data_IF_994085260432
#
_entry.id   IF_994085260432
#
_cell.length_a   1.000
_cell.length_b   1.000
_cell.length_c   1.000
_cell.angle_alpha   90.00
_cell.angle_beta   90.00
_cell.angle_gamma   90.00
#
_symmetry.space_group_name_H-M   'P 1'
#
loop_
_entity.id
_entity.type
_entity.pdbx_description
1 polymer ?
#
# COMPACT_ATOMS: atom_id res chain seq x y z
N UNK A 1 -0.54 -21.61 8.57
CA UNK A 1 -1.51 -21.38 7.74
C UNK A 1 -1.72 -20.35 7.27
N UNK A 2 -1.81 -20.17 6.18
CA UNK A 2 -1.28 -18.86 5.21
C UNK A 2 -3.16 -18.54 5.28
N UNK A 3 -3.95 -17.34 5.88
CA UNK A 3 -4.96 -17.25 6.38
C UNK A 3 -5.58 -16.61 4.59
N UNK A 4 -6.21 -17.71 3.84
CA UNK A 4 -6.90 -17.19 2.73
C UNK A 4 -7.83 -16.02 3.27
N UNK A 5 -7.53 -14.61 2.76
CA UNK A 5 -8.87 -14.07 2.73
C UNK A 5 -9.91 -14.27 2.14
N UNK A 6 -10.81 -14.03 2.90
CA UNK A 6 -11.84 -14.73 2.04
C UNK A 6 -12.62 -14.30 0.94
N UNK A 7 -12.86 -15.16 0.09
CA UNK A 7 -13.86 -14.84 -1.21
C UNK A 7 -14.90 -14.11 -1.18
N UNK A 8 -15.72 -14.01 0.13
CA UNK A 8 -16.44 -12.92 0.61
C UNK A 8 -16.04 -11.69 0.27
N UNK A 9 -15.35 -11.25 1.02
CA UNK A 9 -14.44 -10.17 1.02
C UNK A 9 -14.40 -9.64 -0.94
N UNK A 10 -13.96 -10.39 -1.38
CA UNK A 10 -13.67 -10.04 -2.72
C UNK A 10 -15.18 -9.76 -3.80
N UNK A 11 -15.88 -10.63 -3.46
CA UNK A 11 -17.08 -10.39 -4.03
C UNK A 11 -17.97 -9.03 -3.89
N UNK A 12 -17.98 -9.31 -2.15
CA UNK A 12 -18.30 -8.08 -1.70
C UNK A 12 -17.72 -6.41 -2.34
N UNK A 13 -16.32 -6.61 -2.30
CA UNK A 13 -15.71 -5.36 -3.07
C UNK A 13 -16.03 -5.66 -4.51
N UNK A 14 -16.40 -6.14 -5.52
CA UNK A 14 -16.91 -6.50 -6.55
C UNK A 14 -18.30 -6.40 -6.94
N UNK A 15 -19.20 -6.47 -6.05
CA UNK A 15 -20.54 -5.80 -5.85
C UNK A 15 -20.34 -4.47 -5.34
N UNK A 16 -20.23 -3.60 -4.96
CA UNK A 16 -19.81 -2.46 -4.81
C UNK A 16 -19.10 -1.95 -5.65
N UNK A 17 -18.34 -2.43 -6.54
CA UNK A 17 -17.46 -1.74 -7.81
C UNK A 17 -17.95 -1.47 -8.95
N UNK A 18 -18.60 -0.27 -9.58
CA UNK A 18 -18.58 -0.16 -10.89
C UNK A 18 -17.31 1.05 -11.14
N UNK A 19 -17.14 0.69 -12.00
CA UNK A 19 -15.60 1.75 -12.94
C UNK A 19 -16.10 2.99 -13.74
N UNK A 20 -16.66 3.68 -13.03
CA UNK A 20 -17.42 4.68 -14.25
C UNK A 20 -16.08 6.04 -14.65
N UNK A 21 -16.46 6.36 -15.65
CA UNK A 21 -15.75 7.77 -16.19
C UNK A 21 -16.15 8.97 -15.73
N UNK A 22 -17.14 9.04 -15.36
CA UNK A 22 -18.25 10.38 -14.80
C UNK A 22 -18.06 10.64 -13.77
N UNK A 23 -17.72 11.71 -13.11
CA UNK A 23 -17.56 12.17 -11.67
C UNK A 23 -18.77 11.69 -10.82
N UNK A 24 -20.50 11.85 -11.02
CA UNK A 24 -21.33 11.78 -10.35
C UNK A 24 -21.47 10.35 -10.08
N UNK A 25 -21.21 9.14 -11.49
CA UNK A 25 -21.11 8.06 -10.77
C UNK A 25 -19.76 7.69 -9.89
N UNK A 26 -18.61 8.33 -9.55
CA UNK A 26 -17.21 8.22 -8.97
C UNK A 26 -17.66 8.93 -7.18
N UNK A 27 -18.80 9.85 -7.52
CA UNK A 27 -19.14 10.55 -6.04
C UNK A 27 -19.75 9.13 -5.40
N UNK A 28 -20.78 8.69 -6.38
CA UNK A 28 -22.03 7.88 -6.04
C UNK A 28 -21.23 6.58 -5.24
N UNK A 29 -20.14 6.02 -5.90
CA UNK A 29 -19.55 4.99 -5.42
C UNK A 29 -18.72 4.85 -4.63
N UNK A 30 -18.16 6.34 -4.32
CA UNK A 30 -17.07 6.72 -3.08
C UNK A 30 -18.31 6.73 -1.91
N UNK A 31 -19.73 7.51 -1.77
CA UNK A 31 -20.34 7.42 -0.82
C UNK A 31 -20.90 5.63 -0.63
N UNK A 32 -20.97 4.70 -1.58
CA UNK A 32 -21.40 3.73 -1.37
C UNK A 32 -20.10 2.60 -0.37
N UNK A 33 -18.79 3.17 -0.74
CA UNK A 33 -17.64 2.44 -0.06
C UNK A 33 -17.58 2.73 1.26
N UNK A 34 -17.85 4.09 1.29
CA UNK A 34 -17.69 4.83 2.77
C UNK A 34 -18.61 3.92 3.73
N UNK A 35 -19.56 3.92 2.98
CA UNK A 35 -21.27 3.30 3.72
C UNK A 35 -21.04 1.89 3.94
N UNK A 36 -20.28 1.03 2.90
CA UNK A 36 -19.76 -0.36 3.43
C UNK A 36 -18.59 -0.48 4.56
N UNK A 37 -17.68 0.29 4.63
CA UNK A 37 -17.01 0.74 5.60
C UNK A 37 -17.35 0.76 6.83
N UNK A 38 -18.37 1.62 6.88
CA UNK A 38 -19.01 2.47 8.35
C UNK A 38 -19.89 1.12 8.51
N UNK A 39 -20.75 0.53 7.49
CA UNK A 39 -21.67 -0.94 8.30
C UNK A 39 -20.47 -1.75 8.77
N UNK A 40 -19.44 -2.13 8.60
CA UNK A 40 -18.61 -3.13 9.25
C UNK A 40 -17.78 -2.75 10.44
N UNK A 41 -17.90 -1.48 10.70
CA UNK A 41 -17.22 -0.54 12.16
C UNK A 41 -18.73 -1.21 13.08
N UNK A 42 -19.86 -0.78 12.61
CA UNK A 42 -20.47 -1.10 13.39
C UNK A 42 -21.15 -2.29 13.86
N UNK A 43 -20.73 -3.40 12.62
CA UNK A 43 -20.82 -4.86 12.84
C UNK A 43 -19.94 -4.81 14.10
N UNK A 44 -18.41 -4.59 14.26
CA UNK A 44 -17.68 -4.94 14.89
C UNK A 44 -17.86 -3.83 16.62
N UNK A 45 -18.82 -2.60 16.48
CA UNK A 45 -19.30 -2.06 17.75
C UNK A 45 -20.11 -2.68 18.36
N UNK A 46 -20.83 -3.76 17.38
CA UNK A 46 -22.19 -4.63 17.96
C UNK A 46 -21.28 -6.37 18.67
N UNK A 47 -20.29 -6.19 18.17
CA UNK A 47 -19.45 -7.67 18.41
C UNK A 47 -19.47 -7.39 19.82
N UNK A 48 -18.48 -6.08 19.72
CA UNK A 48 -17.98 -5.75 21.06
C UNK A 48 -18.91 -5.45 22.49
N UNK A 49 -19.92 -4.66 22.40
CA UNK A 49 -20.88 -4.84 23.01
C UNK A 49 -21.66 -6.09 23.48
N UNK A 50 -21.69 -6.96 22.59
CA UNK A 50 -21.73 -8.61 23.25
C UNK A 50 -20.62 -9.40 23.72
N UNK A 51 -19.78 -9.17 23.83
CA UNK A 51 -18.28 -9.55 24.37
C UNK A 51 -18.48 -8.74 25.59
N UNK A 52 -18.80 -7.53 25.59
CA UNK A 52 -18.89 -7.13 27.36
C UNK A 52 -19.88 -7.56 28.39
N UNK A 53 -20.75 -8.36 28.08
CA UNK A 53 -22.35 -9.01 28.58
C UNK A 53 -21.71 -10.26 28.80
N UNK A 54 -20.97 -10.55 27.85
CA UNK A 54 -20.31 -12.72 27.99
C UNK A 54 -18.91 -12.29 28.90
N UNK A 55 -17.94 -11.50 28.87
CA UNK A 55 -17.47 -11.14 29.59
C UNK A 55 -17.18 -10.87 31.42
N UNK A 56 -18.41 -11.81 32.14
CA UNK A 56 -18.33 -11.07 33.25
C UNK A 56 -17.50 -11.82 34.05
N UNK A 57 -17.17 -13.08 33.53
CA UNK A 57 -16.13 -13.70 34.27
C UNK A 57 -14.33 -13.94 34.34
N UNK A 58 -14.12 -12.62 33.02
CA UNK A 58 -12.85 -12.55 32.43
C UNK A 58 -12.70 -11.60 33.10
N UNK A 59 -11.42 -11.16 34.76
CA UNK A 59 -11.20 -10.15 34.92
C UNK A 59 -10.52 -9.24 33.83
N UNK A 60 -9.43 -9.63 32.95
CA UNK A 60 -8.58 -9.39 31.71
C UNK A 60 -9.26 -8.80 30.55
N UNK A 61 -10.60 -9.38 30.42
CA UNK A 61 -11.87 -8.72 28.94
C UNK A 61 -12.36 -7.23 29.83
N UNK A 62 -12.86 -7.66 31.13
CA UNK A 62 -13.48 -6.07 31.46
C UNK A 62 -11.91 -5.05 31.34
N UNK A 63 -10.79 -5.09 31.45
CA UNK A 63 -10.36 -4.04 31.26
C UNK A 63 -10.15 -3.35 30.21
N UNK A 64 -9.95 -4.62 28.89
CA UNK A 64 -9.89 -3.96 27.47
C UNK A 64 -10.96 -3.69 26.81
N UNK A 65 -12.23 -4.12 26.96
CA UNK A 65 -13.73 -4.08 25.95
C UNK A 65 -14.31 -2.67 26.16
N UNK A 66 -14.32 -1.74 27.58
CA UNK A 66 -14.48 -0.56 27.73
C UNK A 66 -13.53 0.53 26.60
N UNK A 67 -12.20 0.08 26.34
CA UNK A 67 -11.15 0.80 25.56
C UNK A 67 -11.67 0.65 24.02
N UNK A 68 -11.40 -0.39 23.85
CA UNK A 68 -11.71 -0.89 22.44
C UNK A 68 -13.21 -0.49 21.93
N UNK A 69 -13.77 -0.24 22.92
CA UNK A 69 -15.69 0.15 22.39
C UNK A 69 -15.29 1.93 22.13
N UNK A 70 -15.04 2.09 23.14
CA UNK A 70 -14.06 3.65 22.74
C UNK A 70 -13.75 4.28 21.57
N UNK A 71 -12.68 3.19 21.29
CA UNK A 71 -12.29 3.52 20.40
C UNK A 71 -12.55 3.47 18.86
N UNK A 72 -13.59 1.93 18.76
CA UNK A 72 -14.57 2.38 18.06
C UNK A 72 -15.23 2.92 17.46
N UNK A 73 -16.09 3.46 18.96
CA UNK A 73 -17.20 4.65 18.77
C UNK A 73 -16.45 6.22 18.29
N UNK A 74 -14.84 6.29 18.50
CA UNK A 74 -14.60 7.78 18.25
C UNK A 74 -14.30 7.13 17.22
N UNK A 75 -13.57 6.26 15.89
CA UNK A 75 -13.80 5.95 14.32
C UNK A 75 -15.08 6.01 13.45
N UNK A 76 -15.84 5.14 14.25
CA UNK A 76 -17.66 5.77 13.87
C UNK A 76 -17.99 7.01 13.75
N UNK A 77 -17.68 7.81 14.35
CA UNK A 77 -18.29 9.07 14.37
C UNK A 77 -17.07 10.20 13.85
N UNK A 78 -15.92 9.75 13.16
CA UNK A 78 -14.99 10.21 12.48
C UNK A 78 -15.03 10.10 10.69
N UNK A 79 -15.71 8.70 11.19
CA UNK A 79 -16.01 8.08 9.56
C UNK A 79 -17.58 8.47 9.23
N UNK A 80 -18.29 8.66 10.16
CA UNK A 80 -19.58 9.59 9.37
C UNK A 80 -19.27 11.32 9.17
N UNK A 81 -18.48 11.70 9.92
CA UNK A 81 -18.21 12.98 9.59
C UNK A 81 -17.06 13.26 8.28
N UNK A 82 -16.40 12.02 7.72
CA UNK A 82 -15.49 12.19 6.73
C UNK A 82 -16.68 12.29 5.11
N UNK A 83 -17.01 13.33 4.93
CA UNK A 83 -17.82 13.46 3.82
C UNK A 83 -16.97 14.28 2.76
N UNK A 84 -17.10 13.65 1.46
CA UNK A 84 -17.00 14.30 0.30
C UNK A 84 -17.29 15.51 -0.23
N UNK A 85 -16.97 16.88 -0.09
CA UNK A 85 -17.37 17.90 0.02
C UNK A 85 -16.78 18.72 -1.46
N UNK A 86 -16.89 19.07 -2.66
CA UNK A 86 -16.48 20.45 -3.30
C UNK A 86 -16.83 21.24 -2.95
N UNK A 87 -15.77 22.58 -2.86
CA UNK A 87 -15.78 23.94 -2.87
C UNK A 87 -16.60 24.63 -4.23
N UNK A 88 -17.48 25.33 -4.38
CA UNK A 88 -18.08 25.95 -5.57
C UNK A 88 -17.19 26.25 -6.27
N UNK A 89 -17.22 25.66 -7.61
CA UNK A 89 -16.31 26.56 -8.88
C UNK A 89 -15.55 25.13 -8.78
N UNK A 90 -15.15 24.51 -7.99
CA UNK A 90 -13.97 23.18 -7.98
C UNK A 90 -13.89 23.09 -9.56
N UNK A 91 -12.50 22.78 -10.63
CA UNK A 91 -12.96 22.18 -11.64
C UNK A 91 -12.90 21.28 -11.79
N UNK A 92 -13.92 20.46 -12.82
CA UNK A 92 -14.17 19.26 -12.84
C UNK A 92 -13.36 18.13 -13.14
N UNK A 93 -12.19 18.71 -13.36
CA UNK A 93 -10.68 17.49 -13.61
C UNK A 93 -9.98 17.18 -12.02
N UNK A 94 -10.47 18.77 -11.31
CA UNK A 94 -9.59 18.42 -10.09
C UNK A 94 -10.64 17.95 -9.16
N UNK A 95 -11.97 17.80 -9.21
CA UNK A 95 -12.98 17.00 -8.42
C UNK A 95 -12.57 15.34 -8.86
N UNK A 96 -12.50 14.83 -10.07
CA UNK A 96 -11.90 13.82 -10.47
C UNK A 96 -11.06 13.40 -9.78
N UNK A 97 -10.26 14.11 -10.05
CA UNK A 97 -8.47 13.82 -8.83
C UNK A 97 -8.84 13.75 -7.59
N UNK A 98 -9.90 14.54 -6.71
CA UNK A 98 -9.84 14.51 -5.49
C UNK A 98 -10.82 13.29 -5.20
N UNK A 99 -11.86 13.08 -6.41
CA UNK A 99 -13.09 11.81 -5.99
C UNK A 99 -11.71 10.49 -6.15
N UNK A 100 -11.02 10.05 -6.72
CA UNK A 100 -10.43 9.55 -7.19
C UNK A 100 -9.53 8.99 -5.68
N UNK A 101 -8.85 10.39 -5.58
CA UNK A 101 -7.97 9.94 -4.41
C UNK A 101 -8.76 9.18 -3.03
N UNK A 102 -9.83 10.09 -3.08
CA UNK A 102 -10.57 9.71 -1.45
C UNK A 102 -10.99 8.22 -1.71
N UNK A 103 -11.40 7.60 -2.76
CA UNK A 103 -12.02 6.11 -2.74
C UNK A 103 -10.68 5.37 -3.07
N UNK A 104 -9.21 5.50 -3.23
CA UNK A 104 -8.11 4.83 -3.28
C UNK A 104 -8.06 4.42 -1.38
N UNK A 105 -8.29 5.87 -1.04
CA UNK A 105 -8.15 5.34 0.85
C UNK A 105 -9.48 4.42 0.97
N UNK A 106 -10.90 4.93 0.99
CA UNK A 106 -11.75 4.55 1.33
C UNK A 106 -11.72 2.67 0.70
N UNK A 107 -11.37 2.10 -0.72
CA UNK A 107 -10.70 0.90 -0.44
C UNK A 107 -10.28 0.23 0.46
N UNK A 108 -9.10 1.06 0.91
CA UNK A 108 -8.08 0.38 1.87
C UNK A 108 -8.46 0.14 3.24
N UNK A 109 -9.40 1.36 3.50
CA UNK A 109 -10.43 1.64 4.76
C UNK A 109 -11.87 0.37 4.84
N UNK A 110 -12.40 0.26 3.85
CA UNK A 110 -13.59 -0.86 3.50
C UNK A 110 -12.02 -2.23 4.15
N UNK A 111 -11.21 -2.90 3.38
CA UNK A 111 -10.35 -3.85 3.71
C UNK A 111 -10.40 -3.76 4.75
N UNK A 112 -9.60 -3.26 5.79
CA UNK A 112 -8.73 -3.19 7.14
C UNK A 112 -9.98 -3.20 8.34
N UNK A 113 -11.22 -2.54 7.54
CA UNK A 113 -12.26 -2.58 8.85
C UNK A 113 -13.07 -4.44 8.52
N UNK A 114 -12.72 -4.69 7.47
CA UNK A 114 -13.48 -5.80 7.20
C UNK A 114 -12.48 -7.26 8.32
N UNK A 115 -10.81 -6.78 8.12
CA UNK A 115 -9.96 -7.48 8.60
C UNK A 115 -10.77 -7.44 10.31
N UNK A 116 -10.71 -5.96 10.60
CA UNK A 116 -10.65 -5.73 11.96
C UNK A 116 -12.11 -6.26 12.45
N UNK A 117 -13.20 -6.35 11.73
CA UNK A 117 -14.59 -7.09 12.21
C UNK A 117 -13.74 -8.79 12.38
N UNK A 118 -13.34 -9.50 11.12
CA UNK A 118 -12.41 -10.77 11.81
C UNK A 118 -11.73 -10.76 12.99
N UNK A 119 -11.26 -10.17 13.14
CA UNK A 119 -10.23 -10.31 14.56
C UNK A 119 -11.29 -9.87 15.90
N UNK A 120 -12.39 -8.91 16.12
CA UNK A 120 -13.51 -8.87 16.94
C UNK A 120 -14.27 -10.42 17.00
N UNK A 121 -14.77 -10.78 15.77
CA UNK A 121 -15.33 -12.13 16.10
C UNK A 121 -14.54 -13.34 17.03
N UNK A 122 -13.10 -13.47 16.36
CA UNK A 122 -11.81 -14.35 17.00
C UNK A 122 -11.81 -13.86 18.32
N UNK A 123 -12.18 -12.07 19.03
CA UNK A 123 -11.94 -12.27 19.92
C UNK A 123 -13.29 -11.88 21.05
N UNK A 124 -14.44 -12.16 20.85
CA UNK A 124 -15.45 -12.57 20.86
C UNK A 124 -15.21 -14.22 21.57
N UNK A 125 -15.00 -15.02 20.52
CA UNK A 125 -14.67 -16.59 20.29
C UNK A 125 -14.10 -16.68 22.03
N UNK A 126 -12.75 -15.63 21.82
CA UNK A 126 -11.72 -16.05 22.77
C UNK A 126 -12.16 -15.93 24.37
N UNK A 127 -13.18 -15.04 24.23
CA UNK A 127 -14.15 -14.19 25.57
C UNK A 127 -15.25 -15.59 26.06
N UNK A 128 -15.95 -16.54 24.85
CA UNK A 128 -16.61 -17.06 25.31
C UNK A 128 -16.30 -18.17 26.02
N UNK A 129 -14.93 -19.09 25.25
CA UNK A 129 -14.59 -20.52 25.48
C UNK A 129 -13.43 -19.92 26.49
N UNK A 130 -12.96 -18.52 27.19
CA UNK A 130 -12.32 -18.55 28.36
C UNK A 130 -10.74 -18.41 28.05
N UNK A 131 -10.30 -18.17 26.98
CA UNK A 131 -8.44 -18.31 26.43
C UNK A 131 -8.30 -17.18 27.05
N UNK A 132 -7.93 -16.92 28.59
CA UNK A 132 -7.21 -15.55 29.06
C UNK A 132 -6.18 -15.41 28.42
N UNK A 133 -5.02 -15.91 28.16
CA UNK A 133 -3.80 -16.02 27.77
C UNK A 133 -3.56 -15.43 26.38
N UNK A 134 -4.56 -15.81 25.56
CA UNK A 134 -4.78 -15.22 23.97
C UNK A 134 -5.29 -13.86 24.37
N UNK A 135 -6.44 -13.54 24.98
CA UNK A 135 -6.86 -12.24 24.84
C UNK A 135 -5.63 -10.68 24.71
N UNK A 136 -4.95 -10.64 25.42
CA UNK A 136 -3.64 -9.36 24.98
C UNK A 136 -3.10 -9.48 23.62
N UNK A 137 -2.94 -10.71 22.98
CA UNK A 137 -2.21 -10.26 21.71
C UNK A 137 -3.42 -10.35 20.79
N UNK A 138 -4.60 -11.13 21.05
CA UNK A 138 -5.82 -10.54 19.92
C UNK A 138 -6.25 -8.66 19.95
N UNK A 139 -6.32 -8.71 21.58
CA UNK A 139 -6.36 -7.00 21.70
C UNK A 139 -5.22 -6.34 20.97
N UNK A 140 -4.04 -6.25 20.71
CA UNK A 140 -2.79 -5.62 20.39
C UNK A 140 -3.33 -5.79 18.87
N UNK A 141 -3.50 -6.97 18.19
CA UNK A 141 -3.96 -7.07 17.11
C UNK A 141 -4.87 -6.06 16.22
N UNK A 142 -6.13 -6.12 17.22
CA UNK A 142 -7.38 -5.23 17.11
C UNK A 142 -7.31 -3.48 17.36
N UNK A 143 -6.33 -3.56 18.10
CA UNK A 143 -5.76 -1.88 18.38
C UNK A 143 -4.71 -1.58 16.72
N UNK A 144 -3.87 -2.05 16.53
CA UNK A 144 -2.96 -1.89 15.08
C UNK A 144 -3.85 -1.75 13.91
N UNK A 145 -5.38 -2.45 14.02
CA UNK A 145 -5.75 -2.25 12.86
C UNK A 145 -6.77 -0.95 12.93
N UNK A 146 -7.31 -0.52 14.09
CA UNK A 146 -7.76 0.12 14.67
C UNK A 146 -7.19 2.02 14.47
N UNK A 147 -5.67 1.67 15.00
CA UNK A 147 -4.83 2.68 14.65
C UNK A 147 -4.77 3.24 13.10
N UNK A 148 -4.29 1.51 12.57
CA UNK A 148 -4.02 1.99 10.72
C UNK A 148 -5.17 3.07 9.91
N UNK A 149 -6.49 2.36 10.36
CA UNK A 149 -8.18 3.39 10.52
C UNK A 149 -8.07 4.26 10.22
N UNK A 150 -7.95 5.12 11.59
CA UNK A 150 -7.28 5.92 12.09
C UNK A 150 -6.11 6.95 11.09
N UNK A 151 -5.56 6.24 10.91
CA UNK A 151 -4.38 7.20 9.95
C UNK A 151 -4.87 7.57 8.77
N UNK A 152 -5.47 6.61 7.99
CA UNK A 152 -6.40 6.58 6.56
C UNK A 152 -7.24 7.72 6.38
N UNK A 153 -8.25 7.52 7.81
CA UNK A 153 -9.20 8.32 7.99
C UNK A 153 -8.74 9.96 7.59
N UNK A 154 -7.28 10.23 8.61
CA UNK A 154 -6.77 11.42 8.91
C UNK A 154 -6.43 12.11 7.49
N UNK A 155 -5.12 10.50 6.48
CA UNK A 155 -4.57 10.94 5.65
C UNK A 155 -5.62 11.22 4.71
N UNK A 156 -6.99 10.46 4.69
CA UNK A 156 -7.88 10.66 3.31
C UNK A 156 -8.63 12.40 3.75
N UNK A 157 -8.43 12.87 4.45
CA UNK A 157 -8.71 14.32 5.53
C UNK A 157 -7.89 15.77 4.37
N UNK A 158 -6.65 15.34 4.09
CA UNK A 158 -5.33 16.08 3.49
C UNK A 158 -5.89 15.79 2.10
N UNK A 159 -6.04 15.01 1.71
CA UNK A 159 -6.37 15.09 -0.20
C UNK A 159 -7.66 15.57 -0.81
N UNK A 160 -8.37 15.92 0.40
CA UNK A 160 -9.77 16.28 -0.33
C UNK A 160 -9.41 17.58 -0.50
N UNK A 161 -8.10 17.94 0.27
CA UNK A 161 -7.97 19.62 0.26
C UNK A 161 -6.52 20.00 -0.56
N UNK A 162 -6.02 18.98 -1.11
CA UNK A 162 -4.77 19.04 -1.99
C UNK A 162 -4.79 18.65 -3.50
N UNK A 163 -3.94 19.02 -3.95
CA UNK A 163 -4.38 18.49 -5.94
C UNK A 163 -2.92 18.04 -5.74
N UNK A 164 -3.52 16.60 -5.16
CA UNK A 164 -1.87 15.33 -5.60
C UNK A 164 -2.39 14.51 -6.42
N UNK A 165 -1.51 14.42 -7.81
CA UNK A 165 -1.98 12.80 -8.84
C UNK A 165 -2.59 11.90 -7.92
N UNK A 166 -3.35 11.04 -8.46
CA UNK A 166 -3.55 9.55 -8.10
C UNK A 166 -2.83 8.96 -7.85
N UNK A 167 -2.12 9.20 -9.19
CA UNK A 167 -0.51 8.17 -9.71
C UNK A 167 0.13 8.23 -8.23
N UNK A 168 0.39 9.71 -7.48
CA UNK A 168 1.43 9.92 -6.61
C UNK A 168 0.59 9.17 -5.60
N UNK A 169 -0.76 9.15 -5.00
CA UNK A 169 -1.19 8.87 -3.29
C UNK A 169 -1.40 7.53 -3.83
N UNK A 170 -1.78 6.50 -4.88
CA UNK A 170 -1.58 5.35 -5.20
C UNK A 170 -0.32 4.49 -4.60
N UNK A 171 0.92 5.30 -5.02
CA UNK A 171 2.40 5.17 -4.73
C UNK A 171 2.15 4.91 -3.29
N UNK A 172 2.26 5.95 -3.12
CA UNK A 172 2.07 6.21 -1.28
C UNK A 172 1.48 5.34 -0.77
N UNK A 173 0.21 5.01 -1.12
CA UNK A 173 -0.52 3.69 -0.60
C UNK A 173 0.39 2.40 -0.77
N UNK A 174 0.78 2.36 -1.99
CA UNK A 174 1.19 1.03 -2.26
C UNK A 174 2.56 0.61 -1.69
N UNK A 175 3.26 1.94 -0.82
CA UNK A 175 4.21 1.22 -0.23
C UNK A 175 3.66 0.40 0.97
N UNK A 176 2.59 0.91 1.75
CA UNK A 176 2.40 0.65 3.20
C UNK A 176 0.82 -0.70 3.05
N UNK A 177 0.30 -0.47 1.64
CA UNK A 177 -0.97 -1.48 1.92
C UNK A 177 -1.03 -2.16 0.40
N UNK A 178 -0.23 -2.80 -0.08
CA UNK A 178 0.14 -3.56 -1.26
C UNK A 178 -0.46 -4.54 -1.27
N UNK A 179 -0.90 -4.99 -0.35
CA UNK A 179 -2.26 -6.58 -0.38
C UNK A 179 -3.01 -5.68 -0.28
N UNK A 180 -3.64 -4.88 0.08
CA UNK A 180 -5.04 -4.90 -0.36
C UNK A 180 -4.82 -3.52 -1.22
N UNK A 181 -4.11 -3.16 -1.86
CA UNK A 181 -4.35 -2.46 -3.35
C UNK A 181 -4.34 -3.68 -4.74
N UNK A 182 -3.90 -4.55 -4.54
CA UNK A 182 -3.81 -5.50 -4.98
C UNK A 182 -5.12 -6.68 -4.78
N UNK A 183 -5.37 -6.42 -3.96
CA UNK A 183 -6.95 -7.20 -3.58
C UNK A 183 -8.13 -6.34 -4.34
N UNK A 184 -7.86 -4.92 -4.39
CA UNK A 184 -8.97 -3.88 -4.96
C UNK A 184 -8.89 -3.74 -6.23
N UNK A 185 -7.03 -4.43 -7.36
CA UNK A 185 -7.37 -4.71 -8.24
C UNK A 185 -7.74 -5.97 -8.94
N UNK A 186 -7.76 -7.08 -8.57
CA UNK A 186 -8.34 -8.05 -8.34
C UNK A 186 -9.94 -8.12 -8.64
N UNK A 187 -10.26 -7.18 -7.83
CA UNK A 187 -11.65 -6.55 -8.07
C UNK A 187 -12.00 -5.56 -9.20
N UNK A 188 -10.75 -5.14 -9.74
CA UNK A 188 -11.35 -4.39 -11.15
C UNK A 188 -11.52 -2.97 -10.61
N UNK A 189 -11.70 -2.52 -9.30
CA UNK A 189 -11.60 -0.85 -8.61
C UNK A 189 -10.71 -0.11 -9.08
N UNK A 190 -9.55 -0.54 -8.96
CA UNK A 190 -8.56 0.29 -9.39
C UNK A 190 -8.54 0.59 -11.28
N UNK A 191 -9.26 -0.19 -12.14
CA UNK A 191 -8.88 0.14 -13.37
C UNK A 191 -9.66 1.48 -13.65
N UNK A 192 -8.96 2.63 -14.43
CA UNK A 192 -8.99 3.87 -14.44
C UNK A 192 -8.47 4.82 -13.25
N UNK A 193 -8.36 4.22 -12.19
CA UNK A 193 -7.59 5.07 -11.20
C UNK A 193 -6.42 5.10 -11.66
N UNK A 194 -5.61 4.32 -11.05
CA UNK A 194 -4.34 3.84 -11.33
C UNK A 194 -3.52 3.22 -13.15
N UNK A 195 -3.45 4.03 -13.81
CA UNK A 195 -3.36 4.28 -15.12
C UNK A 195 -1.46 4.37 -15.76
N UNK A 196 -0.92 3.89 -15.15
CA UNK A 196 0.78 4.08 -15.92
C UNK A 196 0.55 4.42 -17.82
N UNK A 197 -0.13 5.58 -17.77
CA UNK A 197 -0.01 5.67 -19.55
C UNK A 197 0.79 6.40 -20.10
N UNK A 198 1.46 5.90 -21.14
CA UNK A 198 2.76 6.48 -21.75
C UNK A 198 2.21 7.75 -22.20
N UNK A 199 2.80 8.77 -22.39
CA UNK A 199 2.64 10.27 -22.29
C UNK A 199 3.03 9.93 -24.02
N UNK A 200 2.01 11.20 -24.79
CA UNK A 200 2.64 11.42 -25.68
C UNK A 200 3.86 12.38 -26.29
N UNK A 201 3.71 13.25 -25.42
CA UNK A 201 4.48 14.47 -25.47
C UNK A 201 5.41 14.42 -24.02
N UNK A 202 5.50 15.35 -23.58
CA UNK A 202 6.53 16.07 -22.33
C UNK A 202 5.58 14.83 -20.81
N UNK A 203 6.20 14.52 -20.12
CA UNK A 203 6.51 14.08 -19.01
C UNK A 203 6.75 12.71 -19.15
N UNK A 204 7.42 12.04 -20.45
CA UNK A 204 8.40 10.66 -20.38
C UNK A 204 9.33 10.51 -18.99
N UNK A 205 9.99 10.84 -18.21
CA UNK A 205 10.72 11.38 -17.34
C UNK A 205 9.94 10.39 -16.25
N UNK A 206 8.99 10.87 -15.45
CA UNK A 206 7.93 10.70 -14.45
C UNK A 206 7.66 8.88 -14.88
N UNK A 207 6.88 9.26 -16.24
CA UNK A 207 6.44 7.34 -16.77
C UNK A 207 7.28 6.71 -16.51
N UNK A 208 8.44 6.52 -16.76
CA UNK A 208 9.76 5.72 -16.52
C UNK A 208 10.19 5.74 -15.35
N UNK A 209 9.93 6.49 -14.70
CA UNK A 209 10.33 6.50 -13.41
C UNK A 209 9.74 5.30 -12.17
N UNK A 210 8.38 5.77 -12.81
CA UNK A 210 7.30 4.85 -11.94
C UNK A 210 6.98 3.30 -12.73
N UNK A 211 7.59 3.29 -14.23
CA UNK A 211 7.73 2.19 -14.92
C UNK A 211 9.00 1.15 -13.98
N UNK A 212 10.02 2.26 -14.25
CA UNK A 212 11.06 1.45 -13.09
C UNK A 212 11.00 0.80 -11.94
N UNK A 213 10.32 1.72 -10.96
CA UNK A 213 9.67 1.07 -9.50
C UNK A 213 8.89 -0.49 -9.84
N UNK A 214 8.04 -0.27 -10.93
CA UNK A 214 7.34 -2.23 -11.20
C UNK A 214 8.06 -2.97 -11.45
N UNK A 215 8.65 -2.71 -11.98
CA UNK A 215 9.82 -3.61 -13.05
C UNK A 215 10.64 -4.37 -11.62
N UNK A 216 11.14 -2.95 -10.60
CA UNK A 216 11.91 -3.17 -9.93
C UNK A 216 11.16 -4.88 -8.79
N UNK A 217 10.00 -4.08 -8.68
CA UNK A 217 9.08 -5.07 -7.75
C UNK A 217 8.92 -6.41 -8.55
N UNK A 218 8.47 -6.34 -9.78
CA UNK A 218 8.31 -7.58 -10.59
C UNK A 218 9.48 -7.92 -10.55
N UNK A 219 10.71 -7.65 -10.67
CA UNK A 219 12.04 -8.59 -10.39
C UNK A 219 12.64 -9.45 -8.93
N UNK A 220 12.38 -8.49 -7.84
CA UNK A 220 12.30 -9.12 -6.67
C UNK A 220 10.97 -10.43 -6.51
N UNK A 221 9.81 -10.58 -7.03
CA UNK A 221 9.29 -11.50 -7.00
C UNK A 221 9.67 -12.99 -7.99
N UNK A 222 10.83 -12.55 -8.87
CA UNK A 222 11.51 -13.77 -9.15
C UNK A 222 12.44 -14.39 -8.08
N UNK A 223 12.61 -13.55 -6.86
CA UNK A 223 13.31 -14.30 -6.00
C UNK A 223 15.23 -13.92 -6.61
N UNK A 224 15.12 -12.72 -6.87
CA UNK A 224 16.32 -12.56 -8.07
C UNK A 224 17.45 -12.42 -6.79
N UNK A 225 16.83 -11.58 -5.33
CA UNK A 225 17.71 -11.68 -4.31
C UNK A 225 18.44 -12.48 -3.64
N UNK A 226 18.05 -13.71 -4.55
CA UNK A 226 18.68 -15.34 -3.52
C UNK A 226 19.12 -16.19 -5.21
N UNK A 227 19.11 -15.47 -5.57
CA UNK A 227 19.23 -16.47 -7.07
C UNK A 227 20.52 -15.81 -8.56
N UNK A 228 21.79 -16.38 -8.12
CA UNK A 228 22.41 -16.20 -9.17
C UNK A 228 22.57 -16.17 -10.61
N UNK A 229 21.06 -16.79 -11.28
CA UNK A 229 20.79 -17.23 -12.37
C UNK A 229 19.93 -15.55 -12.86
N UNK A 230 20.47 -15.46 -14.12
CA UNK A 230 19.54 -13.83 -14.45
C UNK A 230 18.98 -14.21 -15.43
N UNK A 231 17.57 -13.12 -14.99
CA UNK A 231 16.27 -13.45 -15.66
C UNK A 231 15.83 -13.09 -16.87
N UNK A 232 15.67 -13.34 -17.70
CA UNK A 232 15.18 -13.04 -19.42
C UNK A 232 14.26 -11.46 -18.82
N UNK A 233 14.59 -10.44 -20.06
CA UNK A 233 13.63 -8.92 -19.90
C UNK A 233 12.30 -9.69 -20.37
N UNK A 234 12.18 -10.66 -21.28
CA UNK A 234 10.85 -10.92 -21.67
C UNK A 234 9.94 -11.87 -20.77
N UNK A 235 10.45 -12.01 -19.51
CA UNK A 235 9.93 -12.98 -18.71
C UNK A 235 9.25 -11.84 -17.54
N UNK A 236 10.42 -10.94 -17.19
CA UNK A 236 9.96 -9.62 -16.75
C UNK A 236 8.58 -8.92 -17.66
N UNK A 237 8.77 -8.76 -18.43
CA UNK A 237 7.53 -7.92 -19.43
C UNK A 237 6.50 -8.91 -19.22
N UNK A 238 6.73 -10.18 -19.73
CA UNK A 238 5.50 -11.17 -19.46
C UNK A 238 4.70 -11.06 -17.94
N UNK A 239 5.56 -10.93 -17.08
CA UNK A 239 5.08 -11.28 -15.85
C UNK A 239 4.24 -9.72 -15.17
N UNK A 240 4.99 -8.66 -15.32
CA UNK A 240 4.32 -7.30 -15.35
C UNK A 240 3.14 -7.15 -15.98
N UNK A 241 2.88 -7.44 -17.39
CA UNK A 241 1.62 -7.77 -17.79
C UNK A 241 0.81 -8.35 -17.43
N UNK A 242 0.79 -9.37 -16.63
CA UNK A 242 0.29 -10.70 -15.88
C UNK A 242 -0.53 -9.41 -14.49
N UNK A 243 0.45 -9.05 -13.56
CA UNK A 243 0.28 -8.82 -12.47
C UNK A 243 -0.39 -7.69 -12.75
N UNK A 244 0.03 -6.31 -13.85
CA UNK A 244 -0.26 -4.85 -13.65
C UNK A 244 -0.78 -4.96 -15.38
N UNK A 245 -2.07 -5.92 -15.98
CA UNK A 245 -2.22 -5.59 -17.04
C UNK A 245 -2.96 -4.14 -17.22
N UNK A 246 -3.01 -3.33 -16.53
CA UNK A 246 -3.50 -2.02 -16.48
C UNK A 246 -2.16 -0.96 -17.08
N UNK A 247 -1.21 -1.69 -17.10
CA UNK A 247 0.17 -0.96 -17.49
C UNK A 247 0.94 -1.64 -19.37
N UNK A 248 0.10 -0.57 -19.71
CA UNK A 248 0.42 -1.14 -21.19
C UNK A 248 1.68 -0.75 -21.54
N UNK A 249 2.84 -1.48 -20.88
CA UNK A 249 4.02 -1.07 -21.43
C UNK A 249 4.71 -2.08 -22.56
N UNK A 250 5.00 -1.83 -23.59
CA UNK A 250 5.78 -2.54 -24.67
C UNK A 250 7.05 -3.02 -24.34
N UNK A 251 7.78 -3.98 -24.96
CA UNK A 251 8.91 -4.86 -24.42
C UNK A 251 10.18 -3.56 -24.24
N UNK A 252 9.59 -2.60 -25.29
CA UNK A 252 11.09 -1.47 -25.75
C UNK A 252 10.89 -0.23 -24.13
N UNK A 253 9.49 -0.32 -23.47
CA UNK A 253 9.14 0.52 -22.70
C UNK A 253 10.05 -0.25 -21.25
N UNK A 254 9.48 -1.56 -21.19
CA UNK A 254 10.72 -2.66 -20.22
C UNK A 254 11.83 -2.36 -20.16
N UNK A 255 12.65 -2.35 -21.36
CA UNK A 255 14.10 -2.42 -21.58
C UNK A 255 14.43 -1.07 -20.89
N UNK A 256 13.64 0.30 -21.16
CA UNK A 256 14.01 1.25 -20.98
C UNK A 256 13.94 1.54 -19.95
N UNK A 257 12.83 1.06 -18.96
CA UNK A 257 12.74 1.12 -17.68
C UNK A 257 13.95 0.69 -16.63
N UNK A 258 14.02 -0.76 -17.49
CA UNK A 258 15.05 -1.87 -17.07
C UNK A 258 16.62 -1.02 -17.19
N UNK A 259 16.96 -0.52 -18.34
CA UNK A 259 18.75 0.44 -18.17
C UNK A 259 18.28 1.32 -17.18
N UNK A 260 17.22 1.92 -16.97
CA UNK A 260 17.23 3.49 -15.78
C UNK A 260 17.84 2.66 -14.41
N UNK A 261 16.88 1.59 -14.47
CA UNK A 261 17.76 0.76 -13.03
C UNK A 261 19.04 0.44 -13.23
N UNK A 262 19.55 -0.23 -14.35
CA UNK A 262 20.87 -0.50 -14.30
C UNK A 262 21.78 1.05 -14.21
N UNK A 263 21.56 1.59 -15.03
CA UNK A 263 22.31 3.39 -14.85
C UNK A 263 22.52 3.74 -13.74
N UNK A 264 21.36 3.22 -12.81
CA UNK A 264 21.54 3.57 -11.33
C UNK A 264 21.86 2.84 -10.75
N UNK A 265 22.73 1.73 -10.77
CA UNK A 265 22.94 0.44 -10.39
C UNK A 265 22.40 -0.33 -9.55
N UNK A 266 21.13 -0.57 -10.08
CA UNK A 266 19.83 -1.60 -9.09
C UNK A 266 20.25 -2.63 -10.03
N UNK A 267 20.34 -2.87 -10.81
CA UNK A 267 20.38 -4.04 -12.02
C UNK A 267 21.41 -4.34 -12.62
N UNK A 268 21.70 -5.47 -13.21
CA UNK A 268 22.92 -5.22 -13.79
C UNK A 268 22.40 -6.01 -15.47
N UNK A 269 21.77 -5.14 -16.55
CA UNK A 269 21.28 -5.32 -18.35
C UNK A 269 22.50 -5.72 -18.65
N UNK A 270 22.55 -7.20 -19.28
CA UNK A 270 23.33 -7.60 -20.24
C UNK A 270 23.12 -8.10 -21.73
N UNK A 271 23.69 -8.19 -22.48
CA UNK A 271 22.96 -8.86 -23.74
C UNK A 271 23.92 -9.86 -24.29
N UNK A 272 23.41 -10.73 -24.37
CA UNK A 272 23.84 -11.75 -24.78
C UNK A 272 24.13 -11.93 -26.50
N UNK A 273 25.28 -12.85 -26.87
CA UNK A 273 25.22 -13.20 -28.66
C UNK A 273 24.21 -13.35 -29.49
N UNK A 274 23.07 -13.65 -29.04
CA UNK A 274 21.93 -13.60 -29.64
C UNK A 274 20.70 -12.60 -29.59
N UNK A 275 21.06 -11.57 -28.85
CA UNK A 275 20.75 -10.27 -28.78
C UNK A 275 19.28 -10.03 -27.46
N UNK A 276 19.26 -11.30 -26.91
CA UNK A 276 18.48 -11.37 -25.90
C UNK A 276 19.16 -10.92 -24.26
N UNK A 277 18.35 -9.42 -24.01
CA UNK A 277 18.38 -9.38 -22.73
C UNK A 277 18.12 -9.98 -21.97
N UNK A 278 18.91 -9.67 -20.74
CA UNK A 278 19.29 -10.60 -19.46
C UNK A 278 19.50 -9.33 -18.25
N UNK A 279 18.69 -9.99 -16.87
CA UNK A 279 18.78 -9.36 -15.86
C UNK A 279 18.79 -9.70 -14.44
N UNK A 280 19.81 -9.03 -14.12
CA UNK A 280 20.52 -10.02 -12.74
C UNK A 280 20.35 -8.50 -11.73
N UNK A 281 20.24 -9.10 -10.25
CA UNK A 281 20.77 -7.84 -9.49
C UNK A 281 22.14 -7.38 -9.70
N UNK A 282 22.51 -6.42 -9.18
CA UNK A 282 23.90 -6.22 -8.83
C UNK A 282 24.95 -7.05 -8.01
N UNK A 283 26.09 -7.51 -7.90
CA UNK A 283 26.76 -8.31 -7.18
C UNK A 283 26.88 -7.82 -5.62
N UNK A 284 26.82 -8.87 -4.87
CA UNK A 284 26.31 -8.63 -3.34
C UNK A 284 27.25 -7.54 -2.15
N UNK A 285 27.89 -6.81 -2.90
CA UNK A 285 28.63 -5.29 -2.26
C UNK A 285 28.40 -4.71 -2.97
N UNK A 286 27.42 -4.58 -3.88
CA UNK A 286 27.30 -2.96 -4.05
C UNK A 286 26.57 -2.19 -3.03
N UNK A 287 26.95 -0.86 -2.73
CA UNK A 287 26.32 0.09 -1.97
C UNK A 287 24.82 -0.01 -2.06
N UNK A 288 24.06 -0.28 -3.12
CA UNK A 288 22.28 -0.15 -3.33
C UNK A 288 21.76 -1.84 -2.72
N UNK A 289 23.01 -2.38 -2.79
CA UNK A 289 22.33 -3.72 -2.21
C UNK A 289 22.70 -3.82 -0.74
N UNK A 290 22.91 -3.26 0.00
CA UNK A 290 23.72 -3.67 1.26
C UNK A 290 21.72 -2.23 1.63
N UNK A 291 22.10 -1.24 0.89
CA UNK A 291 20.72 -0.32 1.39
C UNK A 291 19.43 -1.45 1.07
N UNK A 292 19.19 -1.99 0.05
CA UNK A 292 18.14 -3.11 -0.26
C UNK A 292 18.27 -3.80 0.67
N UNK A 293 18.88 -5.02 1.46
CA UNK A 293 18.65 -5.46 2.17
C UNK A 293 18.54 -5.04 3.96
N UNK A 294 19.26 -4.04 3.98
CA UNK A 294 18.69 -3.01 5.04
C UNK A 294 17.26 -2.94 4.94
N UNK A 295 16.68 -2.20 4.16
CA UNK A 295 14.85 -1.87 3.80
C UNK A 295 14.09 -3.05 3.76
N UNK A 296 14.55 -4.53 3.35
CA UNK A 296 13.73 -5.06 2.89
C UNK A 296 12.96 -5.81 4.81
N UNK A 297 13.89 -5.39 5.55
CA UNK A 297 12.93 -6.12 6.99
C UNK A 297 12.16 -5.00 7.60
N UNK A 298 12.12 -3.91 6.92
CA UNK A 298 11.31 -2.85 7.77
C UNK A 298 10.36 -1.96 6.20
N UNK A 299 10.73 -2.20 4.93
CA UNK A 299 10.19 -1.39 3.76
C UNK A 299 10.54 0.15 3.99
N UNK A 300 11.36 0.73 4.94
CA UNK A 300 11.93 2.21 4.81
C UNK A 300 12.93 1.68 5.48
N UNK A 301 13.74 2.89 5.80
CA UNK A 301 15.47 3.64 6.05
C UNK A 301 15.25 4.54 6.74
N UNK A 302 15.47 4.86 8.06
CA UNK A 302 16.81 6.38 8.74
C UNK A 302 18.23 6.47 7.87
N UNK A 303 18.07 8.07 7.60
CA UNK A 303 20.00 7.97 7.60
C UNK A 303 20.93 7.38 9.11
N UNK A 304 19.98 7.49 10.17
CA UNK A 304 20.69 6.98 11.54
C UNK A 304 20.67 5.44 11.33
N UNK A 305 20.02 5.03 10.79
CA UNK A 305 19.70 3.41 10.79
C UNK A 305 21.05 3.22 9.78
N UNK A 306 21.02 3.60 8.65
CA UNK A 306 22.00 3.14 7.55
C UNK A 306 23.57 3.78 8.24
N UNK A 307 23.66 4.67 8.26
CA UNK A 307 24.63 5.15 9.18
C UNK A 307 25.34 3.89 10.17
N UNK A 308 24.41 3.38 11.04
CA UNK A 308 25.08 2.53 12.36
C UNK A 308 24.98 1.36 11.71
N UNK A 309 24.65 0.67 10.55
CA UNK A 309 24.71 -0.09 10.34
C UNK A 309 26.04 -0.39 9.32
N UNK A 310 26.30 0.66 8.56
CA UNK A 310 26.93 0.26 7.73
C UNK A 310 28.48 0.85 7.85
N UNK A 311 29.25 1.93 8.90
CA UNK A 311 29.62 3.03 9.15
C UNK A 311 30.30 4.05 8.59
N UNK A 312 29.16 4.05 7.13
CA UNK A 312 28.89 5.28 6.33
C UNK A 312 29.39 6.32 6.32
N UNK A 313 29.61 7.62 5.70
CA UNK A 313 29.44 9.06 6.53
C UNK A 313 27.89 9.39 5.84
N UNK A 314 27.79 10.51 6.68
CA UNK A 314 26.20 11.11 6.78
C UNK A 314 26.10 11.12 5.32
N UNK A 315 27.16 12.08 4.63
CA UNK A 315 26.86 12.65 3.29
C UNK A 315 27.08 11.45 2.00
N UNK A 316 27.62 10.33 2.62
CA UNK A 316 27.53 9.12 1.89
C UNK A 316 26.52 8.08 1.71
N UNK A 317 25.55 8.34 3.33
CA UNK A 317 24.24 7.68 3.25
C UNK A 317 23.33 8.78 2.54
N UNK A 318 23.19 9.79 3.08
CA UNK A 318 22.23 10.68 1.84
C UNK A 318 22.51 10.63 0.45
N UNK A 319 24.02 10.61 -0.14
CA UNK A 319 24.38 10.35 -1.78
C UNK A 319 23.25 9.16 -1.99
N UNK A 320 23.76 8.12 -1.53
CA UNK A 320 23.36 6.76 -1.80
C UNK A 320 21.72 6.23 -1.42
N UNK A 321 20.71 7.16 -0.64
CA UNK A 321 19.61 7.10 -0.62
C UNK A 321 18.99 8.12 -1.57
N UNK A 322 19.58 9.09 -1.80
CA UNK A 322 18.87 9.97 -2.73
C UNK A 322 19.14 9.68 -4.21
N UNK A 323 20.10 8.95 -4.40
CA UNK A 323 20.01 7.91 -5.60
C UNK A 323 18.39 6.96 -5.79
N UNK A 324 18.00 6.46 -4.85
CA UNK A 324 17.00 5.71 -4.77
C UNK A 324 15.75 6.92 -5.08
N UNK A 325 15.80 7.66 -4.44
CA UNK A 325 14.76 8.76 -4.77
C UNK A 325 14.74 9.15 -6.15
N UNK A 326 16.11 9.54 -6.56
CA UNK A 326 16.40 9.77 -8.28
C UNK A 326 16.23 8.83 -9.13
N UNK A 327 15.98 7.58 -9.15
CA UNK A 327 15.58 6.36 -9.72
C UNK A 327 14.39 6.14 -9.44
N UNK A 328 13.43 6.80 -8.68
CA UNK A 328 12.13 6.23 -8.48
C UNK A 328 11.67 5.33 -7.04
N UNK A 329 13.11 4.75 -6.85
CA UNK A 329 12.70 2.97 -6.16
C UNK A 329 12.88 3.52 -4.52
N UNK A 330 13.06 5.26 -4.36
CA UNK A 330 12.67 5.59 -2.84
C UNK A 330 11.68 6.50 -2.72
N UNK A 331 11.08 7.00 -1.52
CA UNK A 331 10.10 7.59 -1.32
C UNK A 331 10.25 8.36 -0.31
N UNK A 332 11.10 9.93 -0.14
CA UNK A 332 11.59 10.77 0.56
C UNK A 332 10.41 11.40 1.53
N UNK A 333 10.31 10.58 2.40
CA UNK A 333 9.32 11.66 3.72
C UNK A 333 10.16 12.37 5.15
N UNK A 334 9.85 13.43 4.70
CA UNK A 334 10.27 14.16 6.23
C UNK A 334 9.69 15.18 6.77
N UNK A 335 9.60 14.43 7.92
CA UNK A 335 8.53 14.93 9.24
C UNK A 335 9.27 15.15 10.18
N UNK A 336 9.02 16.49 10.59
CA UNK A 336 9.51 17.49 11.74
C UNK A 336 9.90 16.84 12.87
N UNK A 337 9.12 15.53 13.34
CA UNK A 337 8.97 15.03 14.36
C UNK A 337 9.54 13.75 14.55
N UNK A 338 10.16 12.99 13.65
CA UNK A 338 10.48 11.77 13.71
C UNK A 338 11.32 11.68 12.30
N UNK A 339 12.08 12.94 12.01
CA UNK A 339 13.40 12.98 11.20
C UNK A 339 12.46 12.59 9.35
N UNK A 340 13.93 12.16 8.37
CA UNK A 340 13.94 12.07 7.35
C UNK A 340 13.86 10.00 6.87
N UNK A 341 13.03 10.03 6.44
CA UNK A 341 12.49 8.55 5.97
C UNK A 341 12.37 8.35 4.27
N UNK A 342 13.17 7.01 3.85
CA UNK A 342 13.30 6.56 2.91
C UNK A 342 12.31 5.50 2.91
N UNK A 343 11.21 5.42 2.18
CA UNK A 343 10.10 4.05 2.18
C UNK A 343 10.71 3.76 0.23
N UNK A 344 10.65 2.03 0.53
CA UNK A 344 11.39 1.43 -0.72
C UNK A 344 10.21 0.35 -0.90
N UNK A 345 9.08 1.25 -1.64
CA UNK A 345 7.71 0.26 -2.22
C UNK A 345 8.16 -0.77 -2.82
N UNK A 346 9.44 -1.23 -3.54
CA UNK A 346 9.59 -2.54 -3.96
C UNK A 346 9.68 -3.49 -3.45
N UNK A 347 10.10 -3.37 -1.98
CA UNK A 347 10.50 -4.14 -1.03
C UNK A 347 9.68 -4.87 0.28
N UNK A 348 8.48 -3.73 0.40
CA UNK A 348 7.31 -4.51 1.17
C UNK A 348 6.91 -5.68 0.52
N UNK A 349 7.23 -6.49 1.21
CA UNK A 349 6.70 -8.16 1.44
C UNK A 349 5.27 -8.31 2.06
N UNK A 350 4.90 -9.00 1.23
CA UNK A 350 3.07 -9.75 1.56
C UNK A 350 2.73 -10.31 3.05
#
# INVERSE_FOLDING_TARGET
>A
MVRTMSSDKLTTLKDLIDTPKDINKLVQYEIKLKEAGMFLLFDCRTIIVNAEKSSQFLKEAKRFLPQLKSRIDSLIDRSRDDELRFRPGTPEKSRKVITNNCILYDLIIFSRSWDLKTEFKNLDELIIFGEADKLKDAVREILEHIQTIDELISSKDGVKTTEQSSEDIAQKLLVKFDQELNFVEQAGALRGILKLEKPKGLGKGRYYDQLSNIILKVAFSFGIEHSDEPISLSDIAQRLNRQYPSIQADIKDVLKGTQMLSDNGFLVLKQDRRGVYWVQLKPDESEANIILALAEEKGFLTIEEVVKKTDWTLEKVQEELDKFVTAGCAIKDTDYATGVKYYFPGLVEE
#
